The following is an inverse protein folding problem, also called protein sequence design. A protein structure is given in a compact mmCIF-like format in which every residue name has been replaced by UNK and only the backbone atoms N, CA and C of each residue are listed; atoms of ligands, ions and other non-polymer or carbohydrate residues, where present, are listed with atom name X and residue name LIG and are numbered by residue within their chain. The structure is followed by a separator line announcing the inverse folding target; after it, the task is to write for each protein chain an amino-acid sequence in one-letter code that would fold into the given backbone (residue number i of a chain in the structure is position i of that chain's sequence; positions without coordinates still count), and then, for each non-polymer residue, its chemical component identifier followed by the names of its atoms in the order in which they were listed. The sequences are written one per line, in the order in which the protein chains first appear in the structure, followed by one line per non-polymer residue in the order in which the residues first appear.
data_IF_736745360512
#
_entry.id   IF_736745360512
#
_cell.length_a   1.000
_cell.length_b   1.000
_cell.length_c   1.000
_cell.angle_alpha   90.00
_cell.angle_beta   90.00
_cell.angle_gamma   90.00
#
_symmetry.space_group_name_H-M   'P 1'
#
loop_
_entity.id
_entity.type
_entity.pdbx_description
1 polymer ?
#
# COMPACT_ATOMS: atom_id res chain seq x y z
N UNK A 1 -29.46 12.32 14.52
CA UNK A 1 -27.76 11.39 14.02
C UNK A 1 -27.11 12.76 14.64
N UNK A 2 -25.81 12.37 14.86
CA UNK A 2 -24.47 13.18 15.34
C UNK A 2 -23.62 13.19 13.80
N UNK A 3 -22.96 14.59 13.16
CA UNK A 3 -22.41 14.37 12.55
C UNK A 3 -21.39 14.27 12.55
N UNK A 4 -20.36 14.03 11.10
CA UNK A 4 -18.96 14.37 11.20
C UNK A 4 -18.29 15.08 11.92
N UNK A 5 -18.52 15.84 11.74
CA UNK A 5 -18.19 17.39 12.43
C UNK A 5 -18.35 17.18 13.54
N UNK A 6 -19.07 17.01 14.20
CA UNK A 6 -19.49 16.48 15.43
C UNK A 6 -18.93 15.36 16.74
N UNK A 7 -18.66 14.32 15.74
CA UNK A 7 -18.01 13.76 16.07
C UNK A 7 -15.89 13.55 16.14
N UNK A 8 -15.76 14.55 15.38
CA UNK A 8 -14.15 14.86 14.87
C UNK A 8 -14.44 15.57 15.75
N UNK A 9 -15.07 16.73 16.47
CA UNK A 9 -15.07 17.80 17.83
C UNK A 9 -14.70 17.17 18.77
N UNK A 10 -15.76 15.95 19.13
CA UNK A 10 -15.76 14.86 20.20
C UNK A 10 -14.12 13.95 20.20
N UNK A 11 -13.33 13.65 19.34
CA UNK A 11 -12.50 13.05 18.81
C UNK A 11 -10.97 14.21 19.38
N UNK A 12 -10.88 14.88 18.69
CA UNK A 12 -10.25 16.13 19.55
C UNK A 12 -10.26 16.51 20.49
N UNK A 13 -11.23 16.88 21.32
CA UNK A 13 -11.59 16.75 22.83
C UNK A 13 -10.74 15.78 23.13
N UNK A 14 -11.02 14.27 22.98
CA UNK A 14 -11.25 13.47 23.91
C UNK A 14 -9.12 12.80 23.59
N UNK A 15 -8.92 13.44 22.72
CA UNK A 15 -7.19 13.47 22.47
C UNK A 15 -6.93 13.76 21.75
N UNK A 16 -6.17 15.43 22.74
CA UNK A 16 -5.55 16.85 22.40
C UNK A 16 -4.29 16.59 22.18
N UNK A 17 -3.77 15.65 22.63
CA UNK A 17 -1.91 15.21 21.95
C UNK A 17 -2.15 14.73 20.71
N UNK A 18 -3.41 14.35 20.02
CA UNK A 18 -3.00 13.93 18.84
C UNK A 18 -3.20 15.34 17.90
N UNK A 19 -2.57 15.47 16.56
CA UNK A 19 -2.44 16.71 15.84
C UNK A 19 -4.07 16.52 14.90
N UNK A 20 -4.47 17.51 15.27
CA UNK A 20 -6.11 17.69 14.25
C UNK A 20 -6.11 16.78 13.45
N UNK A 21 -4.92 17.01 12.01
CA UNK A 21 -4.99 16.57 10.94
C UNK A 21 -4.80 14.70 11.07
N UNK A 22 -4.44 14.27 11.92
CA UNK A 22 -4.44 12.80 12.42
C UNK A 22 -5.91 12.23 12.40
N UNK A 23 -6.51 13.33 13.41
CA UNK A 23 -7.91 12.86 13.56
C UNK A 23 -8.96 13.11 12.65
N UNK A 24 -8.39 14.06 11.77
CA UNK A 24 -9.34 14.50 10.41
C UNK A 24 -9.06 13.39 9.42
N UNK A 25 -7.81 13.18 9.26
CA UNK A 25 -7.49 11.60 8.29
C UNK A 25 -7.81 10.55 8.73
N UNK A 26 -8.18 10.32 10.11
CA UNK A 26 -8.85 9.12 10.31
C UNK A 26 -10.62 9.06 10.22
N UNK A 27 -10.98 10.30 10.15
CA UNK A 27 -12.57 10.18 10.17
C UNK A 27 -12.55 10.21 8.60
N UNK A 28 -11.84 11.03 7.78
CA UNK A 28 -11.81 10.86 5.76
C UNK A 28 -11.94 9.47 5.34
N UNK A 29 -10.77 8.52 6.53
CA UNK A 29 -10.75 7.11 5.43
C UNK A 29 -11.83 6.19 6.14
N UNK A 30 -12.42 6.41 7.39
CA UNK A 30 -13.68 6.00 7.79
C UNK A 30 -15.12 6.53 6.92
N UNK A 31 -15.34 7.57 6.41
CA UNK A 31 -16.20 8.24 5.83
C UNK A 31 -16.47 8.05 4.55
N UNK A 32 -14.77 8.04 3.74
CA UNK A 32 -14.43 8.39 2.65
C UNK A 32 -14.61 10.04 1.91
N UNK A 33 -14.41 10.10 0.77
CA UNK A 33 -14.82 11.19 0.22
C UNK A 33 -15.08 11.42 -0.87
N UNK A 34 -15.67 12.00 -1.89
CA UNK A 34 -16.78 12.38 -2.82
C UNK A 34 -16.39 13.69 -3.62
N UNK A 35 -15.65 13.76 -4.94
CA UNK A 35 -15.18 14.50 -5.76
C UNK A 35 -16.64 15.58 -6.24
N UNK A 36 -17.14 16.82 -5.73
CA UNK A 36 -18.30 17.41 -7.01
C UNK A 36 -17.79 17.46 -8.10
N UNK A 37 -18.48 17.62 -9.16
CA UNK A 37 -18.79 18.39 -10.52
C UNK A 37 -17.68 19.44 -10.16
N UNK A 38 -17.73 20.56 -10.38
CA UNK A 38 -16.88 22.00 -9.81
C UNK A 38 -15.92 21.10 -9.53
N UNK A 39 -15.51 20.35 -8.44
CA UNK A 39 -13.81 20.26 -8.23
C UNK A 39 -13.19 19.43 -9.56
N UNK A 40 -14.08 18.56 -9.89
CA UNK A 40 -13.77 17.35 -10.94
C UNK A 40 -13.26 18.28 -12.09
N UNK A 41 -14.14 19.00 -12.61
CA UNK A 41 -13.52 20.18 -13.53
C UNK A 41 -12.42 21.10 -13.44
N UNK A 42 -11.75 21.12 -11.97
CA UNK A 42 -10.11 21.95 -11.72
C UNK A 42 -9.43 21.34 -11.53
N UNK A 43 -10.18 19.52 -11.12
CA UNK A 43 -8.67 19.12 -11.08
C UNK A 43 -7.80 18.92 -12.48
N UNK A 44 -6.08 19.36 -12.07
CA UNK A 44 -5.55 19.55 -12.87
C UNK A 44 -4.65 18.42 -13.15
N UNK A 45 -3.88 17.25 -14.44
CA UNK A 45 -3.39 15.93 -14.26
C UNK A 45 -3.93 15.26 -13.58
N UNK A 46 -5.27 14.45 -13.58
CA UNK A 46 -5.65 13.65 -13.14
C UNK A 46 -4.64 11.87 -13.60
N UNK A 47 -4.45 11.52 -12.50
CA UNK A 47 -3.35 10.09 -13.05
C UNK A 47 -4.11 9.24 -11.96
N UNK A 48 -4.72 8.64 -11.89
CA UNK A 48 -5.37 7.67 -10.46
C UNK A 48 -6.75 7.14 -11.99
N UNK A 49 -6.62 6.18 -12.00
CA UNK A 49 -8.02 5.26 -12.61
C UNK A 49 -8.80 5.14 -11.85
N UNK A 50 -9.81 5.33 -11.85
CA UNK A 50 -10.82 4.88 -10.50
C UNK A 50 -11.22 3.19 -10.67
N UNK A 51 -10.52 2.30 -10.12
CA UNK A 51 -11.36 0.87 -10.44
C UNK A 51 -9.59 0.21 -10.86
N UNK A 52 -8.74 1.12 -11.27
CA UNK A 52 -7.07 0.98 -11.54
C UNK A 52 -6.04 0.97 -10.39
N UNK A 53 -6.69 1.54 -9.43
CA UNK A 53 -5.91 1.58 -8.08
C UNK A 53 -4.89 0.79 -7.53
N UNK A 54 -5.79 -0.53 -7.38
CA UNK A 54 -5.42 -1.47 -6.83
C UNK A 54 -4.77 -2.28 -7.55
N UNK A 55 -3.57 -2.25 -7.12
CA UNK A 55 -1.87 -3.25 -7.86
C UNK A 55 -2.92 -5.03 -7.35
N UNK A 56 -4.06 -4.96 -6.83
CA UNK A 56 -5.16 -6.14 -7.00
C UNK A 56 -5.80 -6.38 -7.79
N UNK A 57 -6.41 -5.19 -8.14
CA UNK A 57 -7.27 -5.10 -9.64
C UNK A 57 -8.61 -5.19 -9.11
N UNK A 58 -8.76 -4.88 -7.90
CA UNK A 58 -10.42 -4.91 -7.54
C UNK A 58 -11.02 -4.23 -8.19
N UNK A 59 -12.32 -4.35 -8.92
CA UNK A 59 -13.15 -3.64 -9.68
C UNK A 59 -14.67 -3.60 -8.94
N UNK A 60 -14.04 -3.14 -7.34
CA UNK A 60 -14.91 -2.63 -6.45
C UNK A 60 -16.75 -2.62 -7.11
N UNK A 61 -16.60 -2.02 -8.26
CA UNK A 61 -18.28 -1.45 -8.17
C UNK A 61 -18.43 -2.00 -9.61
N UNK A 62 -18.06 -2.64 -10.14
CA UNK A 62 -19.09 -2.78 -11.76
C UNK A 62 -19.01 -1.48 -12.26
N UNK A 63 -18.70 -0.69 -12.31
CA UNK A 63 -18.81 0.86 -13.26
C UNK A 63 -17.85 0.50 -14.92
N UNK A 64 -18.91 0.80 -15.28
CA UNK A 64 -18.57 0.53 -16.98
C UNK A 64 -17.45 1.83 -17.55
N UNK A 65 -17.24 2.91 -16.82
CA UNK A 65 -16.69 3.91 -16.96
C UNK A 65 -15.62 4.82 -16.20
N UNK A 66 -14.60 4.36 -16.56
CA UNK A 66 -12.71 4.50 -16.49
C UNK A 66 -12.50 6.19 -16.08
N UNK A 67 -13.23 7.08 -15.05
CA UNK A 67 -13.19 8.29 -14.31
C UNK A 67 -11.45 8.18 -14.21
N UNK A 68 -10.93 9.54 -14.54
CA UNK A 68 -9.40 9.90 -14.12
C UNK A 68 -9.46 10.80 -12.71
N UNK A 69 -9.00 10.07 -11.88
CA UNK A 69 -9.33 10.75 -10.71
C UNK A 69 -8.02 11.66 -10.01
N UNK A 70 -7.93 12.95 -9.02
CA UNK A 70 -6.54 13.20 -8.70
C UNK A 70 -6.14 12.14 -8.03
N UNK A 71 -5.05 12.88 -7.32
CA UNK A 71 -3.86 11.75 -6.60
C UNK A 71 -4.58 12.09 -5.20
N UNK A 72 -3.95 11.41 -3.97
CA UNK A 72 -4.55 11.19 -2.88
C UNK A 72 -4.78 13.31 -2.39
N UNK A 73 -5.77 13.03 -1.43
CA UNK A 73 -5.82 14.56 -0.86
C UNK A 73 -4.50 15.13 -0.23
N UNK A 74 -4.51 15.96 0.01
CA UNK A 74 -3.27 16.67 0.82
C UNK A 74 -4.33 17.66 1.77
N UNK A 75 -3.61 17.51 3.28
CA UNK A 75 -3.83 18.58 3.93
C UNK A 75 -3.26 19.80 4.46
N UNK A 76 -3.13 20.66 4.88
CA UNK A 76 -2.55 22.26 5.10
C UNK A 76 -1.11 21.65 5.94
N UNK A 77 -0.95 20.75 6.71
CA UNK A 77 0.13 19.94 7.20
C UNK A 77 1.16 19.28 6.75
N UNK A 78 0.83 19.19 5.04
CA UNK A 78 1.44 18.15 4.11
C UNK A 78 1.26 16.71 4.61
N UNK A 79 0.20 16.71 5.25
CA UNK A 79 0.09 14.86 5.22
C UNK A 79 -0.70 14.26 4.16
N UNK A 80 -0.98 13.48 4.08
CA UNK A 80 -1.75 12.97 2.92
C UNK A 80 -2.53 12.12 3.48
N UNK A 81 -4.26 11.92 2.20
CA UNK A 81 -4.96 10.49 2.91
C UNK A 81 -4.93 9.83 1.47
N UNK A 82 -4.76 8.80 1.90
CA UNK A 82 -5.10 8.09 0.30
C UNK A 82 -6.37 7.14 0.78
N UNK A 83 -7.60 7.75 -0.03
CA UNK A 83 -9.30 7.71 0.18
C UNK A 83 -9.42 6.92 -1.43
N UNK A 84 -10.55 5.92 -1.59
CA UNK A 84 -10.79 5.48 -3.07
C UNK A 84 -11.91 6.55 -2.72
N UNK A 85 -12.09 7.71 -3.88
CA UNK A 85 -13.14 8.07 -4.11
C UNK A 85 -14.08 7.15 -4.81
N UNK A 86 -15.65 7.68 -4.43
CA UNK A 86 -16.43 7.01 -4.79
C UNK A 86 -17.93 6.80 -4.22
N UNK A 87 -18.52 6.00 -4.63
CA UNK A 87 -20.03 6.17 -4.41
C UNK A 87 -20.08 5.19 -3.25
N UNK A 88 -19.35 4.02 -3.00
CA UNK A 88 -19.46 3.00 -2.16
C UNK A 88 -19.62 3.62 -0.49
N UNK A 89 -19.78 5.01 -0.29
CA UNK A 89 -19.74 5.28 1.12
C UNK A 89 -21.30 5.84 1.11
N UNK A 90 -21.77 5.54 2.42
CA UNK A 90 -22.83 5.96 2.81
C UNK A 90 -23.28 7.65 2.73
N UNK A 91 -22.53 8.21 3.49
CA UNK A 91 -22.34 9.67 3.62
C UNK A 91 -20.73 10.40 4.06
N UNK A 92 -20.33 10.13 2.40
CA UNK A 92 -18.91 10.50 2.06
C UNK A 92 -18.90 12.08 2.93
N UNK A 93 -17.73 12.57 2.71
CA UNK A 93 -17.43 13.76 2.76
C UNK A 93 -17.34 14.10 1.46
N UNK A 94 -17.93 16.01 0.70
CA UNK A 94 -17.76 16.30 -0.27
C UNK A 94 -16.70 17.17 -0.48
N UNK A 95 -15.54 17.13 -1.95
CA UNK A 95 -14.58 17.84 -1.65
C UNK A 95 -15.13 18.83 -2.96
N UNK A 96 -15.11 20.14 -2.72
CA UNK A 96 -15.31 20.72 -3.64
C UNK A 96 -14.32 21.92 -3.81
N UNK A 97 -14.94 22.68 -4.76
CA UNK A 97 -14.25 24.23 -5.36
C UNK A 97 -14.76 25.46 -4.96
N UNK A 98 -14.01 26.48 -4.58
CA UNK A 98 -14.42 28.05 -4.44
C UNK A 98 -13.85 28.55 -5.26
N UNK A 99 -14.55 29.02 -6.34
CA UNK A 99 -14.28 29.98 -7.49
C UNK A 99 -13.34 31.01 -7.03
N UNK A 100 -13.90 32.19 -5.69
CA UNK A 100 -13.44 33.32 -5.78
C UNK A 100 -12.10 33.20 -4.90
N UNK A 101 -11.61 31.67 -4.01
CA UNK A 101 -10.70 31.66 -3.64
C UNK A 101 -9.64 31.01 -4.48
N UNK A 102 -10.35 29.94 -4.96
CA UNK A 102 -9.27 29.75 -6.17
C UNK A 102 -8.91 28.02 -5.03
N UNK A 103 -9.56 27.71 -4.06
CA UNK A 103 -8.68 26.62 -3.56
C UNK A 103 -9.96 25.00 -3.50
N UNK A 104 -9.48 23.82 -3.56
CA UNK A 104 -9.84 23.22 -2.77
C UNK A 104 -10.60 23.08 -1.28
N UNK A 105 -11.76 22.48 -1.05
CA UNK A 105 -12.14 22.53 0.08
C UNK A 105 -12.58 20.94 -0.10
N UNK A 106 -13.00 20.33 1.88
CA UNK A 106 -13.11 19.76 2.31
C UNK A 106 -14.78 20.27 3.21
N UNK A 107 -16.20 19.80 2.84
CA UNK A 107 -16.91 19.86 3.33
C UNK A 107 -18.16 18.80 3.44
N UNK A 108 -18.76 18.79 4.83
CA UNK A 108 -19.82 18.35 5.19
C UNK A 108 -21.11 19.17 5.28
N UNK A 109 -22.05 18.90 4.26
CA UNK A 109 -23.17 20.04 3.56
C UNK A 109 -22.90 21.31 3.55
N UNK A 110 -23.48 22.31 4.43
CA UNK A 110 -22.60 23.46 4.01
C UNK A 110 -21.17 24.06 4.70
N UNK A 111 -21.11 23.20 5.71
CA UNK A 111 -19.76 23.79 6.60
C UNK A 111 -18.88 23.13 6.00
N UNK A 112 -17.87 23.82 5.99
CA UNK A 112 -16.62 23.55 5.44
C UNK A 112 -15.38 23.06 6.75
N UNK A 113 -14.59 21.86 6.60
CA UNK A 113 -13.98 21.14 7.60
C UNK A 113 -12.60 21.96 7.23
N UNK A 114 -11.90 21.70 6.08
CA UNK A 114 -10.47 22.30 6.07
C UNK A 114 -10.54 22.33 4.19
N UNK A 115 -9.40 23.40 3.95
CA UNK A 115 -8.80 23.51 2.61
C UNK A 115 -8.26 22.42 2.22
N UNK A 116 -8.08 22.29 1.14
CA UNK A 116 -7.06 21.00 0.56
C UNK A 116 -6.89 20.97 -0.47
N UNK A 117 -5.58 19.94 -0.91
CA UNK A 117 -4.95 20.14 -2.33
C UNK A 117 -5.24 18.42 -2.85
N UNK A 118 -4.40 18.30 -3.59
CA UNK A 118 -3.98 16.96 -4.41
C UNK A 118 -2.58 16.34 -4.52
N UNK A 119 -2.24 15.61 -4.18
CA UNK A 119 -0.63 15.09 -4.36
C UNK A 119 -0.35 14.81 -6.11
N UNK A 120 0.45 15.89 -6.50
CA UNK A 120 0.98 16.17 -7.86
C UNK A 120 0.77 14.82 -8.30
N UNK A 121 1.03 14.93 -9.87
CA UNK A 121 1.48 13.55 -10.14
C UNK A 121 2.66 13.29 -10.27
N UNK A 122 3.17 11.90 -10.31
CA UNK A 122 4.46 11.92 -10.13
C UNK A 122 5.45 12.20 -11.43
N UNK A 123 6.61 12.81 -11.53
CA UNK A 123 7.37 13.32 -12.81
C UNK A 123 7.89 12.22 -13.54
N UNK A 124 7.89 10.62 -13.38
CA UNK A 124 8.67 10.34 -14.36
C UNK A 124 7.60 9.29 -15.15
N UNK A 125 5.93 9.34 -14.46
CA UNK A 125 4.65 9.21 -15.54
C UNK A 125 4.99 9.72 -16.80
N UNK A 126 4.34 8.83 -17.23
CA UNK A 126 4.61 9.18 -19.19
C UNK A 126 5.79 8.91 -20.05
N UNK A 127 6.96 8.80 -18.84
CA UNK A 127 8.34 8.46 -19.67
C UNK A 127 8.53 7.02 -19.67
N UNK A 128 9.52 6.60 -20.70
CA UNK A 128 9.58 5.39 -20.91
C UNK A 128 10.84 4.78 -20.76
N UNK A 129 10.98 3.55 -20.32
CA UNK A 129 12.51 3.06 -20.21
C UNK A 129 13.22 2.69 -21.41
N UNK A 130 14.93 2.66 -21.49
CA UNK A 130 15.32 2.54 -22.66
C UNK A 130 14.77 1.12 -23.73
N UNK A 131 13.96 0.44 -22.57
CA UNK A 131 13.41 -1.13 -23.65
C UNK A 131 11.62 -0.34 -24.02
N UNK A 132 11.33 0.85 -24.11
CA UNK A 132 10.03 1.12 -24.21
C UNK A 132 9.08 1.00 -23.32
N UNK A 133 9.51 0.19 -22.08
CA UNK A 133 8.69 -0.12 -21.03
C UNK A 133 7.88 1.48 -20.54
N UNK A 134 6.26 1.65 -19.82
CA UNK A 134 5.89 2.63 -19.71
C UNK A 134 6.18 2.83 -17.71
N UNK A 135 6.99 3.90 -17.65
CA UNK A 135 7.65 3.49 -15.99
C UNK A 135 6.58 3.56 -15.38
N UNK A 136 5.13 4.30 -15.47
CA UNK A 136 4.20 4.23 -14.60
C UNK A 136 3.84 2.61 -14.40
N UNK A 137 4.02 1.77 -15.03
CA UNK A 137 3.93 0.52 -14.73
C UNK A 137 4.57 -0.67 -14.15
N UNK A 138 5.97 0.06 -14.09
CA UNK A 138 6.91 -0.77 -13.32
C UNK A 138 6.49 -0.74 -11.26
N UNK A 139 5.54 0.92 -11.01
CA UNK A 139 5.33 1.11 -10.05
C UNK A 139 4.13 1.37 -9.60
N UNK A 140 3.45 0.98 -8.70
CA UNK A 140 2.75 1.57 -7.89
C UNK A 140 2.49 3.27 -6.99
N UNK A 141 1.76 4.09 -6.62
CA UNK A 141 2.67 5.40 -5.87
C UNK A 141 1.93 6.10 -5.22
N UNK A 142 1.83 5.39 -3.97
CA UNK A 142 0.81 6.07 -2.96
C UNK A 142 1.26 7.28 -2.52
N UNK A 143 0.69 8.30 -2.17
CA UNK A 143 1.15 9.79 -2.16
C UNK A 143 2.91 9.21 -2.34
N UNK A 144 3.76 9.29 -0.95
CA UNK A 144 4.91 9.49 -0.99
C UNK A 144 5.96 8.00 -0.72
N UNK A 145 4.52 6.84 -0.87
CA UNK A 145 5.50 5.77 -1.28
C UNK A 145 5.52 5.08 -2.59
N UNK A 146 6.96 4.82 -3.18
CA UNK A 146 6.70 4.06 -4.09
C UNK A 146 6.91 2.46 -4.09
N UNK A 147 5.86 1.94 -4.78
CA UNK A 147 5.34 0.29 -4.66
C UNK A 147 6.27 -0.01 -5.63
N UNK A 148 6.69 -1.24 -5.47
CA UNK A 148 7.23 -2.34 -6.64
C UNK A 148 6.71 -3.81 -6.92
N UNK A 149 5.93 -3.80 -7.50
CA UNK A 149 5.46 -5.36 -7.21
C UNK A 149 7.18 -6.18 -8.33
N UNK A 150 7.79 -7.37 -7.30
CA UNK A 150 9.22 -7.58 -8.11
C UNK A 150 8.44 -8.78 -8.47
N UNK A 151 7.39 -9.43 -8.76
CA UNK A 151 7.20 -10.69 -9.51
C UNK A 151 5.79 -11.02 -9.42
N UNK A 152 4.53 -11.24 -9.89
CA UNK A 152 3.33 -11.78 -10.65
C UNK A 152 3.06 -13.16 -10.01
N UNK A 153 3.94 -13.69 -9.22
CA UNK A 153 3.42 -15.22 -9.26
C UNK A 153 3.17 -15.57 -7.94
N UNK A 154 2.05 -16.20 -7.14
CA UNK A 154 2.24 -17.03 -6.00
C UNK A 154 1.37 -18.01 -5.99
N UNK A 155 2.32 -19.08 -5.33
CA UNK A 155 2.15 -20.46 -5.95
C UNK A 155 1.35 -20.92 -4.46
N UNK A 156 0.80 -19.89 -3.91
CA UNK A 156 -0.17 -20.32 -3.12
C UNK A 156 -1.27 -20.66 -3.83
N UNK A 157 -1.81 -19.61 -4.55
CA UNK A 157 -2.82 -19.49 -5.92
C UNK A 157 -2.72 -20.49 -6.77
N UNK A 158 -1.55 -21.50 -6.91
CA UNK A 158 -1.70 -22.42 -8.35
C UNK A 158 -1.99 -23.49 -7.33
N UNK A 159 -1.67 -23.84 -5.99
CA UNK A 159 -2.24 -24.66 -5.48
C UNK A 159 -3.64 -24.73 -4.55
N UNK A 160 -4.27 -24.00 -4.79
CA UNK A 160 -5.67 -23.26 -3.79
C UNK A 160 -5.02 -23.50 -2.34
N UNK A 161 -4.10 -22.73 -2.01
CA UNK A 161 -3.64 -23.06 -0.69
C UNK A 161 -3.36 -21.04 -0.36
N UNK A 162 -4.48 -19.74 -1.21
CA UNK A 162 -4.08 -19.05 -1.22
C UNK A 162 -4.66 -18.47 -0.07
N UNK A 163 -4.54 -16.99 0.55
CA UNK A 163 -4.83 -16.37 1.57
C UNK A 163 -6.56 -15.92 1.12
N UNK A 164 -7.51 -16.32 2.44
CA UNK A 164 -8.93 -16.07 1.80
C UNK A 164 -9.06 -14.58 1.82
N UNK A 165 -8.55 -13.78 1.77
CA UNK A 165 -8.96 -11.84 1.57
C UNK A 165 -7.99 -12.13 0.41
N UNK A 166 -7.21 -12.55 -0.12
CA UNK A 166 -5.99 -11.96 -1.58
C UNK A 166 -6.92 -11.91 -2.67
N UNK A 167 -6.88 -11.10 -3.34
CA UNK A 167 -6.64 -10.95 -4.79
C UNK A 167 -6.06 -10.47 -5.44
N UNK A 168 -4.84 -10.87 -5.49
CA UNK A 168 -3.82 -10.97 -6.23
C UNK A 168 -3.50 -11.70 -7.54
N UNK A 169 -5.00 -12.45 -8.07
CA UNK A 169 -4.75 -12.72 -9.21
C UNK A 169 -6.28 -12.71 -9.90
N UNK A 170 -6.96 -11.72 -9.24
CA UNK A 170 -8.37 -11.73 -9.28
C UNK A 170 -8.29 -10.22 -10.46
N UNK A 171 -7.26 -9.34 -10.80
CA UNK A 171 -7.17 -8.55 -11.66
C UNK A 171 -7.09 -8.63 -12.83
N UNK A 172 -6.45 -10.10 -13.59
CA UNK A 172 -6.04 -10.28 -14.95
C UNK A 172 -4.86 -9.51 -15.50
N UNK A 173 -4.04 -9.51 -14.35
CA UNK A 173 -2.91 -8.64 -14.50
C UNK A 173 -1.29 -10.05 -14.44
N UNK A 174 -1.19 -10.47 -14.96
CA UNK A 174 -0.18 -11.40 -15.12
C UNK A 174 1.37 -11.07 -15.32
N UNK A 175 1.76 -10.00 -14.40
CA UNK A 175 2.66 -10.04 -14.97
C UNK A 175 4.12 -10.70 -14.79
N UNK A 176 5.00 -11.25 -15.81
CA UNK A 176 6.31 -11.89 -15.49
C UNK A 176 7.06 -11.20 -14.39
N UNK A 177 8.16 -11.80 -14.25
CA UNK A 177 9.52 -11.35 -13.66
C UNK A 177 9.65 -9.73 -14.05
N UNK A 178 9.85 -8.89 -13.35
CA UNK A 178 10.08 -7.51 -14.10
C UNK A 178 11.71 -7.57 -14.35
N UNK A 179 11.55 -6.28 -15.44
CA UNK A 179 13.37 -6.28 -15.82
C UNK A 179 14.07 -5.52 -14.80
N UNK A 180 15.40 -5.73 -14.74
CA UNK A 180 15.90 -5.06 -13.45
C UNK A 180 16.45 -4.14 -14.27
N UNK A 181 16.97 -3.79 -15.37
CA UNK A 181 17.33 -2.02 -15.90
C UNK A 181 16.05 -1.61 -16.25
N UNK A 182 14.91 -2.01 -16.16
CA UNK A 182 13.80 -1.32 -16.25
C UNK A 182 13.40 -0.82 -15.15
N UNK A 183 13.65 -1.34 -13.70
CA UNK A 183 13.55 -1.46 -12.77
C UNK A 183 14.44 -0.17 -12.13
N UNK A 184 15.61 0.02 -12.67
CA UNK A 184 16.74 0.85 -12.61
C UNK A 184 16.63 2.06 -12.86
N UNK A 185 16.27 2.03 -14.17
CA UNK A 185 15.75 3.06 -15.17
C UNK A 185 14.69 4.25 -14.22
N UNK A 186 13.72 3.44 -13.58
CA UNK A 186 12.29 3.89 -13.59
C UNK A 186 12.58 4.79 -11.79
N UNK A 187 13.75 3.95 -10.64
CA UNK A 187 14.18 4.43 -9.93
C UNK A 187 14.74 5.30 -10.55
N UNK A 188 16.20 5.57 -11.00
CA UNK A 188 16.59 6.89 -11.33
C UNK A 188 15.89 8.00 -11.78
N UNK A 189 14.67 7.63 -12.88
CA UNK A 189 14.02 9.02 -12.86
C UNK A 189 13.13 9.40 -12.04
N UNK A 190 12.58 8.48 -10.97
CA UNK A 190 11.70 8.82 -9.87
C UNK A 190 12.39 9.38 -8.35
N UNK A 191 13.92 9.38 -8.31
CA UNK A 191 14.90 10.06 -7.36
C UNK A 191 14.64 11.62 -7.83
N UNK A 192 15.16 11.81 -9.40
CA UNK A 192 15.46 13.32 -9.54
C UNK A 192 14.08 14.33 -9.11
N UNK A 193 12.89 13.55 -8.44
CA UNK A 193 12.24 14.64 -8.10
C UNK A 193 11.92 14.63 -5.98
N UNK A 194 12.89 15.82 -5.73
CA UNK A 194 13.60 15.42 -4.55
C UNK A 194 12.34 15.85 -3.51
N UNK A 195 12.73 14.70 -2.74
CA UNK A 195 11.35 14.86 -1.38
C UNK A 195 10.13 14.03 -1.46
N UNK A 196 10.01 13.44 -2.93
CA UNK A 196 8.52 13.14 -3.25
C UNK A 196 8.20 11.98 -2.97
N UNK A 197 9.60 10.82 -2.59
CA UNK A 197 9.44 9.65 -1.93
C UNK A 197 10.52 9.55 -0.95
N UNK A 198 9.59 9.03 0.22
CA UNK A 198 10.16 8.71 1.76
C UNK A 198 10.90 7.24 1.31
N UNK A 199 10.03 6.29 1.13
CA UNK A 199 10.26 5.07 0.93
C UNK A 199 9.95 4.27 -0.20
N UNK A 200 10.60 3.00 -0.55
CA UNK A 200 10.95 2.39 -1.49
C UNK A 200 10.05 0.69 -1.01
N UNK A 201 8.79 0.29 -1.22
CA UNK A 201 8.69 -0.72 -0.95
C UNK A 201 8.40 -1.89 -1.93
N UNK A 202 8.74 -3.04 -1.54
CA UNK A 202 9.27 -4.02 -2.66
C UNK A 202 8.19 -5.14 -1.81
N UNK A 203 7.41 -5.61 -2.97
CA UNK A 203 6.51 -7.10 -2.80
C UNK A 203 6.40 -7.59 -4.25
N UNK A 204 5.40 -8.92 -3.98
CA UNK A 204 5.82 -9.95 -4.78
C UNK A 204 4.45 -11.03 -4.07
N UNK A 205 4.07 -12.10 -5.05
CA UNK A 205 3.98 -13.40 -4.46
C UNK A 205 4.65 -14.35 -3.60
N UNK A 206 4.06 -15.56 -3.45
CA UNK A 206 4.99 -16.23 -2.95
C UNK A 206 5.47 -17.57 -3.77
N UNK A 207 6.84 -17.91 -3.85
CA UNK A 207 7.57 -18.92 -4.39
C UNK A 207 7.97 -19.71 -3.57
N UNK A 208 7.59 -20.94 -2.75
CA UNK A 208 8.53 -21.55 -2.23
C UNK A 208 9.24 -22.36 -2.54
N UNK A 209 9.30 -22.71 -3.92
CA UNK A 209 10.42 -23.59 -4.60
C UNK A 209 11.61 -23.27 -4.36
N UNK A 210 12.77 -24.31 -4.96
CA UNK A 210 13.95 -24.22 -4.45
C UNK A 210 14.40 -24.94 -3.02
N UNK A 211 15.75 -25.53 -3.12
CA UNK A 211 16.76 -25.93 -2.19
C UNK A 211 17.71 -25.24 -1.32
N UNK A 212 17.44 -24.56 -0.25
CA UNK A 212 15.97 -25.06 0.80
C UNK A 212 14.72 -24.22 0.39
N UNK A 213 13.95 -24.48 0.58
CA UNK A 213 12.00 -23.67 -0.01
C UNK A 213 12.48 -22.04 0.21
N UNK A 214 11.87 -21.30 -0.38
CA UNK A 214 11.97 -20.02 -0.74
C UNK A 214 13.49 -19.24 -1.70
N UNK A 215 14.29 -20.14 -1.87
CA UNK A 215 15.50 -19.72 -1.98
C UNK A 215 15.50 -18.65 -3.42
N UNK A 216 14.38 -19.56 -4.74
CA UNK A 216 14.45 -18.82 -5.77
C UNK A 216 13.60 -18.12 -5.63
N UNK A 217 13.00 -17.63 -4.79
CA UNK A 217 12.37 -16.19 -4.45
C UNK A 217 13.33 -15.20 -3.77
N UNK A 218 14.10 -15.60 -3.07
CA UNK A 218 15.18 -15.15 -2.09
C UNK A 218 16.48 -14.22 -3.39
N UNK A 219 16.55 -14.93 -4.59
CA UNK A 219 17.34 -14.55 -5.37
C UNK A 219 16.18 -13.83 -6.45
N UNK A 220 15.32 -13.89 -6.47
CA UNK A 220 14.85 -13.05 -7.21
C UNK A 220 14.44 -11.54 -6.78
N UNK A 221 13.97 -11.79 -5.26
CA UNK A 221 14.01 -10.02 -4.85
C UNK A 221 15.90 -9.35 -4.47
N UNK A 222 16.59 -10.29 -4.09
CA UNK A 222 18.11 -9.78 -4.29
C UNK A 222 18.13 -8.79 -5.33
N UNK A 223 17.48 -9.58 -7.00
CA UNK A 223 18.27 -9.29 -7.89
C UNK A 223 16.95 -7.67 -8.00
N UNK A 224 16.47 -7.57 -7.83
CA UNK A 224 15.72 -6.17 -7.69
C UNK A 224 15.64 -5.31 -6.79
N UNK A 225 16.09 -5.80 -6.41
CA UNK A 225 16.50 -4.75 -4.42
C UNK A 225 18.64 -4.06 -4.98
N UNK A 226 19.16 -5.25 -6.07
CA UNK A 226 20.46 -4.70 -6.32
C UNK A 226 20.15 -3.74 -7.58
N UNK A 227 19.27 -3.69 -8.03
CA UNK A 227 19.13 -3.02 -9.58
C UNK A 227 18.52 -1.94 -9.30
N UNK A 228 17.19 -2.01 -7.38
CA UNK A 228 17.12 -0.06 -7.08
C UNK A 228 18.18 0.17 -6.05
N UNK A 229 19.22 -0.52 -5.76
CA UNK A 229 20.11 -0.21 -4.98
C UNK A 229 21.55 0.35 -5.66
N UNK A 230 21.73 0.58 -6.88
CA UNK A 230 22.50 0.87 -8.08
C UNK A 230 22.26 2.55 -8.23
N UNK A 231 21.08 3.29 -7.60
CA UNK A 231 20.83 4.29 -7.18
C UNK A 231 21.29 5.15 -6.05
N UNK A 232 21.40 4.19 -5.68
CA UNK A 232 21.99 5.03 -4.22
C UNK A 232 23.25 4.67 -3.58
N UNK A 233 24.11 5.86 -2.68
CA UNK A 233 25.33 5.38 -2.13
C UNK A 233 25.62 4.64 -1.14
N UNK A 234 24.62 3.78 -0.72
CA UNK A 234 24.47 2.76 0.43
C UNK A 234 23.60 2.71 1.08
N UNK A 235 23.07 2.00 1.90
CA UNK A 235 21.70 1.67 2.23
C UNK A 235 20.14 2.86 1.90
N UNK A 236 18.66 2.38 1.71
CA UNK A 236 17.92 3.06 1.08
C UNK A 236 17.18 2.84 1.94
N UNK A 237 15.84 4.37 2.07
CA UNK A 237 14.86 3.78 3.12
C UNK A 237 13.69 3.10 1.79
N UNK A 238 13.65 2.01 2.76
CA UNK A 238 12.84 0.76 1.37
C UNK A 238 12.67 -0.28 3.20
N UNK A 239 11.52 -0.93 2.24
CA UNK A 239 10.64 -2.35 2.90
C UNK A 239 10.73 -3.32 2.02
N UNK A 240 10.90 -4.35 2.44
CA UNK A 240 10.59 -5.58 1.74
C UNK A 240 9.55 -6.54 2.34
N UNK A 241 8.42 -6.53 1.59
CA UNK A 241 7.28 -7.32 2.00
C UNK A 241 6.86 -8.70 0.93
N UNK A 242 7.87 -9.59 2.36
CA UNK A 242 7.25 -10.87 1.22
C UNK A 242 7.37 -12.39 2.82
N UNK A 243 7.27 -13.36 2.31
CA UNK A 243 6.93 -14.27 3.85
C UNK A 243 8.06 -14.19 4.56
N UNK A 244 7.73 -14.79 5.58
CA UNK A 244 8.82 -15.05 7.05
C UNK A 244 9.80 -16.03 6.70
N UNK A 245 11.24 -15.45 6.25
CA UNK A 245 11.99 -16.07 5.83
C UNK A 245 13.04 -16.76 7.07
N UNK A 246 13.62 -17.81 6.52
CA UNK A 246 14.40 -18.06 7.67
C UNK A 246 15.96 -17.35 7.60
N UNK A 247 16.96 -16.88 9.34
CA UNK A 247 17.46 -16.18 8.83
C UNK A 247 18.67 -16.08 8.30
N UNK A 248 18.93 -16.91 7.81
CA UNK A 248 20.06 -17.25 6.27
C UNK A 248 20.09 -16.14 5.34
N UNK A 249 18.13 -16.87 4.80
CA UNK A 249 18.56 -15.65 3.62
C UNK A 249 17.80 -14.82 3.47
N UNK A 250 17.61 -14.10 4.98
CA UNK A 250 17.42 -12.47 5.28
C UNK A 250 18.57 -11.96 5.92
N UNK A 251 19.37 -13.12 5.98
CA UNK A 251 20.88 -12.08 6.36
C UNK A 251 21.52 -11.94 4.68
N UNK A 252 21.52 -12.70 3.65
CA UNK A 252 21.84 -12.73 2.41
C UNK A 252 21.30 -11.94 1.87
N UNK A 253 19.91 -11.27 1.83
CA UNK A 253 19.44 -10.37 1.75
C UNK A 253 20.12 -9.50 1.87
N UNK A 254 20.40 -9.02 3.25
CA UNK A 254 20.55 -7.80 3.81
C UNK A 254 21.11 -7.01 3.47
N UNK A 255 22.80 -8.51 3.72
CA UNK A 255 24.21 -8.20 3.61
C UNK A 255 24.31 -8.01 1.69
N UNK A 256 23.69 -8.33 0.66
CA UNK A 256 23.92 -8.36 -0.71
C UNK A 256 23.15 -7.10 -1.43
N UNK A 257 22.25 -6.68 -0.71
CA UNK A 257 20.97 -5.55 -0.77
C UNK A 257 21.41 -4.06 0.03
N UNK A 258 20.45 -2.89 -0.02
CA UNK A 258 20.18 -1.83 0.60
C UNK A 258 19.96 -1.26 1.18
N UNK A 259 18.81 -2.34 1.49
CA UNK A 259 17.20 -1.98 2.18
C UNK A 259 17.49 -2.35 3.50
N UNK A 260 16.36 -1.19 4.47
CA UNK A 260 16.43 -0.79 5.64
C UNK A 260 15.63 -1.64 6.78
N UNK A 261 14.64 -2.18 5.93
CA UNK A 261 13.57 -2.58 6.83
C UNK A 261 12.98 -4.00 5.85
N UNK A 262 11.81 -4.92 7.52
CA UNK A 262 11.64 -6.10 6.45
C UNK A 262 10.42 -5.92 7.21
N UNK A 263 8.77 -6.75 6.55
CA UNK A 263 7.59 -6.85 6.67
C UNK A 263 7.14 -7.92 6.28
N UNK A 264 7.50 -9.34 7.11
CA UNK A 264 6.32 -10.67 6.68
C UNK A 264 5.03 -10.58 7.97
N UNK A 265 4.16 -10.43 6.85
CA UNK A 265 2.94 -9.83 6.76
C UNK A 265 2.09 -11.12 8.03
N UNK A 266 2.17 -11.33 8.69
CA UNK A 266 1.25 -12.33 9.90
C UNK A 266 -0.16 -12.58 8.98
N UNK A 267 -0.66 -11.20 8.63
CA UNK A 267 -2.15 -11.15 8.16
C UNK A 267 -3.56 -11.47 9.40
N UNK A 268 -3.06 -12.53 9.72
CA UNK A 268 -4.32 -12.67 11.15
C UNK A 268 -3.29 -13.13 12.32
N UNK A 269 -4.11 -12.22 13.81
CA UNK A 269 -3.40 -12.66 14.89
C UNK A 269 -3.74 -13.42 15.57
N UNK A 270 -4.79 -14.26 15.07
CA UNK A 270 -5.25 -15.28 16.04
C UNK A 270 -4.61 -16.61 15.56
N UNK A 271 -3.88 -17.65 16.00
CA UNK A 271 -3.45 -18.70 15.46
C UNK A 271 -4.33 -19.98 14.81
N UNK A 272 -6.02 -19.88 15.42
CA UNK A 272 -7.01 -21.13 14.71
C UNK A 272 -7.14 -20.57 13.30
N UNK A 273 -7.72 -18.81 13.21
CA UNK A 273 -8.17 -18.25 11.95
C UNK A 273 -7.46 -18.12 11.12
N UNK A 274 -5.51 -17.72 11.34
CA UNK A 274 -4.78 -18.02 10.53
C UNK A 274 -4.46 -19.15 9.82
N UNK A 275 -4.68 -20.44 10.54
CA UNK A 275 -4.64 -21.42 9.88
C UNK A 275 -5.73 -21.60 8.95
N UNK A 276 -6.65 -21.58 9.12
CA UNK A 276 -8.18 -21.06 7.81
C UNK A 276 -7.60 -20.22 6.94
N UNK A 277 -7.41 -18.86 7.46
CA UNK A 277 -7.05 -17.99 6.69
C UNK A 277 -6.16 -17.91 5.61
N UNK A 278 -5.11 -18.59 5.63
CA UNK A 278 -4.24 -18.58 5.27
C UNK A 278 -3.08 -19.67 5.28
N UNK A 279 -3.81 -20.95 4.81
CA UNK A 279 -3.37 -22.19 5.09
C UNK A 279 -2.26 -22.43 4.04
N UNK A 280 -1.24 -21.77 3.08
CA UNK A 280 -0.16 -21.85 2.65
C UNK A 280 0.97 -21.34 3.26
N UNK A 281 0.29 -20.23 3.77
CA UNK A 281 1.73 -19.81 5.07
C UNK A 281 1.61 -20.76 6.38
N UNK A 282 0.43 -21.48 6.58
CA UNK A 282 0.80 -22.15 7.77
C UNK A 282 1.50 -23.72 7.49
N UNK A 283 1.05 -24.01 5.95
CA UNK A 283 1.87 -25.19 5.61
C UNK A 283 3.31 -25.52 5.26
N UNK A 284 3.55 -24.03 4.85
CA UNK A 284 4.95 -23.38 4.20
C UNK A 284 5.63 -23.18 5.50
N UNK A 285 5.35 -22.31 6.41
CA UNK A 285 6.05 -21.77 7.23
C UNK A 285 5.31 -22.37 8.73
N UNK A 286 4.06 -21.92 8.98
CA UNK A 286 3.30 -21.75 10.08
C UNK A 286 3.43 -20.67 10.88
N UNK A 287 2.24 -20.38 12.01
CA UNK A 287 2.22 -18.84 12.56
C UNK A 287 3.59 -19.29 13.34
N UNK A 288 3.44 -19.83 14.59
CA UNK A 288 4.66 -19.91 15.72
C UNK A 288 5.86 -19.72 15.13
N UNK A 289 6.31 -19.95 14.10
CA UNK A 289 7.42 -20.03 13.19
C UNK A 289 7.52 -18.92 12.49
N UNK A 290 6.26 -18.56 12.22
CA UNK A 290 6.09 -16.83 11.16
C UNK A 290 6.47 -16.09 12.08
N UNK A 291 5.97 -15.99 13.38
CA UNK A 291 6.47 -14.92 14.33
C UNK A 291 7.89 -15.05 14.82
N UNK A 292 8.36 -16.48 15.12
CA UNK A 292 9.83 -16.71 15.47
C UNK A 292 10.64 -16.09 14.67
N UNK A 293 10.18 -16.13 13.35
CA UNK A 293 11.35 -15.98 11.90
C UNK A 293 11.41 -14.22 12.00
N UNK A 294 9.93 -13.40 12.61
CA UNK A 294 9.80 -12.00 12.30
C UNK A 294 10.72 -11.54 13.69
N UNK A 295 10.68 -12.07 14.74
CA UNK A 295 11.35 -11.73 15.82
C UNK A 295 12.85 -11.91 15.18
N UNK A 296 13.41 -12.87 14.96
CA UNK A 296 14.85 -13.62 14.63
C UNK A 296 15.56 -12.12 13.75
N UNK A 297 14.47 -11.77 12.60
CA UNK A 297 14.92 -10.66 11.75
C UNK A 297 15.08 -9.60 12.56
N UNK A 298 15.23 -9.03 13.66
CA UNK A 298 15.12 -8.40 14.31
C UNK A 298 16.74 -7.98 14.84
N UNK A 299 17.35 -8.80 15.07
CA UNK A 299 18.67 -8.99 15.06
C UNK A 299 19.81 -8.42 13.52
N UNK A 300 19.14 -9.48 12.50
CA UNK A 300 19.38 -8.57 11.01
C UNK A 300 19.23 -7.19 10.76
N UNK A 301 17.94 -6.65 11.11
CA UNK A 301 17.84 -5.27 10.81
C UNK A 301 17.36 -4.53 11.24
N UNK A 302 17.70 -4.67 12.96
CA UNK A 302 17.87 -3.64 14.17
C UNK A 302 16.48 -3.11 14.81
N UNK A 303 16.13 -2.77 15.88
CA UNK A 303 14.90 -2.29 16.67
C UNK A 303 14.37 -1.22 15.78
N UNK A 304 12.70 -1.60 15.14
CA UNK A 304 11.99 -0.13 14.75
C UNK A 304 12.09 -0.51 13.06
N UNK A 305 13.12 -1.65 12.45
CA UNK A 305 13.32 -1.91 11.17
C UNK A 305 12.11 -3.04 10.83
N UNK A 306 12.02 -4.08 11.68
CA UNK A 306 11.54 -5.16 11.19
C UNK A 306 9.52 -4.97 11.74
N UNK A 307 8.78 -5.42 10.84
CA UNK A 307 7.20 -5.07 11.18
C UNK A 307 6.42 -6.12 10.55
N UNK A 308 5.23 -6.09 11.35
CA UNK A 308 4.28 -6.81 10.56
C UNK A 308 3.09 -6.48 10.28
N UNK A 309 1.98 -6.58 9.32
CA UNK A 309 1.03 -6.37 9.22
C UNK A 309 -0.79 -7.27 9.23
N UNK A 310 -1.58 -6.82 9.68
CA UNK A 310 -2.47 -6.98 9.65
C UNK A 310 -3.47 -7.17 8.53
N UNK A 311 -4.46 -8.20 8.76
CA UNK A 311 -6.35 -7.17 7.90
C UNK A 311 -6.99 -7.20 8.70
N UNK A 312 -7.33 -6.16 8.79
CA UNK A 312 -8.14 -5.32 10.11
C UNK A 312 -9.43 -5.90 9.45
N UNK A 313 -10.12 -6.79 10.56
CA UNK A 313 -11.49 -7.40 10.61
C UNK A 313 -11.52 -8.61 9.86
N UNK A 314 -10.62 -8.92 9.64
CA UNK A 314 -10.46 -10.95 9.26
C UNK A 314 -11.14 -11.58 10.05
N UNK A 315 -10.82 -11.56 11.36
CA UNK A 315 -11.22 -12.52 12.45
C UNK A 315 -12.57 -12.22 12.30
N UNK A 316 -13.65 -11.12 12.42
CA UNK A 316 -14.88 -10.92 12.16
C UNK A 316 -15.72 -11.22 10.98
N UNK A 317 -14.92 -11.37 10.09
CA UNK A 317 -15.58 -11.84 8.86
C UNK A 317 -16.26 -13.29 8.79
N UNK A 318 -15.53 -14.28 9.31
CA UNK A 318 -15.15 -15.61 9.44
C UNK A 318 -16.61 -16.09 10.36
N UNK A 319 -17.34 -17.05 9.77
CA UNK A 319 -18.65 -17.58 10.77
C UNK A 319 -18.37 -17.99 11.88
N UNK A 320 -16.86 -18.47 12.34
CA UNK A 320 -16.48 -18.98 13.54
C UNK A 320 -15.32 -17.72 14.40
N UNK A 321 -15.33 -16.73 13.69
CA UNK A 321 -14.53 -15.63 14.21
C UNK A 321 -15.34 -14.72 15.03
N UNK A 322 -14.07 -13.67 15.65
CA UNK A 322 -14.86 -12.90 16.85
C UNK A 322 -15.85 -12.41 16.92
N UNK A 323 -16.88 -12.22 18.12
CA UNK A 323 -18.25 -11.87 17.82
C UNK A 323 -18.23 -10.22 17.97
N UNK A 324 -16.68 -9.86 18.98
CA UNK A 324 -16.89 -8.03 18.68
C UNK A 324 -15.36 -7.75 18.55
N UNK A 325 -15.04 -6.51 18.38
CA UNK A 325 -13.95 -6.04 18.68
C UNK A 325 -13.22 -6.00 20.37
N UNK A 326 -13.76 -6.58 21.20
CA UNK A 326 -13.37 -6.43 22.61
C UNK A 326 -12.86 -7.88 22.90
N UNK A 327 -13.02 -9.08 21.81
CA UNK A 327 -12.59 -10.40 21.72
C UNK A 327 -10.90 -10.70 21.32
#
# INVERSE_FOLDING_TARGET
MQTKYEELEQLRSKYPDFSPFVLLKLSMIRYGARLTDAALDRVQDPYYSFGAVEPFGIDFVGRTEKRAMPGPILLRDSSNVYINYGENYSDPYDVDWDEDAGVFFLKEGDRIIETVDFVPRPAFFGKKTSRGTPMEALADVRAQLLILTAFQRCRFWEKGDQCAFCAFFTSGHTMGEVDCQDIYEMIHEAIKEPGRFSEIHVSGGTDFTGEPPFELEAERYIRVLQAIGRNFKGRFSSQLMCPAYPKHLLKRIYEQTGITSYCPNIEVADEALFRKLCPGKEKWVGYREWIRRTVDAVEIFGKGNVYTQVVTGAELAEPDGFRSMDE
#
